data_IF_039556556516
#
_entry.id   IF_039556556516
#
_cell.length_a   1.000
_cell.length_b   1.000
_cell.length_c   1.000
_cell.angle_alpha   90.00
_cell.angle_beta   90.00
_cell.angle_gamma   90.00
#
_symmetry.space_group_name_H-M   'P 1'
#
loop_
_entity.id
_entity.type
_entity.pdbx_description
1 polymer ?
#
# COMPACT_ATOMS: atom_id res chain seq x y z
N UNK A 1 7.80 12.02 -9.18
CA UNK A 1 6.57 11.14 -8.81
C UNK A 1 5.96 11.53 -7.24
N UNK A 2 4.68 11.78 -7.54
CA UNK A 2 3.98 11.98 -5.98
C UNK A 2 2.44 10.79 -6.53
N UNK A 3 2.52 9.41 -5.60
CA UNK A 3 1.15 9.41 -5.20
C UNK A 3 0.03 9.96 -4.69
N UNK A 4 -0.46 9.87 -5.57
CA UNK A 4 -2.07 10.99 -4.67
C UNK A 4 -2.79 9.94 -4.20
N UNK A 5 -3.65 8.51 -4.62
CA UNK A 5 -4.21 7.92 -3.92
C UNK A 5 -3.66 6.19 -3.99
N UNK A 6 -4.21 5.51 -3.70
CA UNK A 6 -3.37 3.84 -3.82
C UNK A 6 -5.12 2.79 -3.53
N UNK A 7 -5.65 1.96 -4.30
CA UNK A 7 -6.40 1.30 -4.25
C UNK A 7 -6.15 -0.16 -4.46
N UNK A 8 -5.90 -0.90 -3.47
CA UNK A 8 -5.57 -2.78 -3.79
C UNK A 8 -6.86 -3.49 -2.94
N UNK A 9 -7.13 -4.11 -3.92
CA UNK A 9 -8.40 -5.62 -4.08
C UNK A 9 -7.77 -6.40 -4.24
N UNK A 10 -7.97 -7.70 -3.35
CA UNK A 10 -8.21 -8.73 -3.45
C UNK A 10 -6.55 -9.28 -3.11
N UNK A 11 -5.84 -8.56 -2.68
CA UNK A 11 -4.21 -8.75 -1.81
C UNK A 11 -4.55 -9.46 -1.00
N UNK A 12 -3.82 -10.45 -0.89
CA UNK A 12 -3.50 -11.52 0.35
C UNK A 12 -3.12 -10.88 1.45
N UNK A 13 -2.01 -10.10 1.43
CA UNK A 13 -1.29 -9.40 2.19
C UNK A 13 -2.17 -8.30 3.09
N UNK A 14 -3.06 -7.79 2.35
CA UNK A 14 -4.02 -6.73 3.06
C UNK A 14 -5.28 -7.49 3.88
N UNK A 15 -5.96 -8.94 3.56
CA UNK A 15 -6.87 -9.76 3.68
C UNK A 15 -6.30 -10.15 4.85
N UNK A 16 -5.41 -11.08 4.80
CA UNK A 16 -4.76 -12.03 5.66
C UNK A 16 -3.81 -10.81 6.77
N UNK A 17 -3.51 -9.56 6.24
CA UNK A 17 -2.91 -8.87 7.58
C UNK A 17 -4.15 -7.85 8.26
N UNK A 18 -4.59 -7.61 7.72
CA UNK A 18 -5.77 -6.39 7.98
C UNK A 18 -7.35 -6.81 7.85
N UNK A 19 -8.01 -8.07 7.73
CA UNK A 19 -8.96 -8.62 7.54
C UNK A 19 -9.73 -7.91 6.39
N UNK A 20 -9.23 -7.28 5.95
CA UNK A 20 -10.09 -6.06 4.63
C UNK A 20 -10.08 -6.95 2.92
N UNK A 21 -10.85 -7.06 2.66
CA UNK A 21 -10.80 -7.68 1.35
C UNK A 21 -10.43 -6.18 -0.02
N UNK A 22 -10.09 -5.09 0.37
CA UNK A 22 -10.28 -3.96 -0.34
C UNK A 22 -9.74 -2.81 1.07
N UNK A 23 -8.21 -2.10 0.21
CA UNK A 23 -7.60 -1.09 1.33
C UNK A 23 -8.11 0.21 -0.10
N UNK A 24 -8.12 1.59 0.19
CA UNK A 24 -8.34 2.31 0.14
C UNK A 24 -7.08 3.50 0.76
N UNK A 25 -6.53 4.14 0.22
CA UNK A 25 -5.95 5.16 0.57
C UNK A 25 -6.12 6.41 0.09
N UNK A 26 -6.09 7.50 0.67
CA UNK A 26 -6.28 9.10 0.08
C UNK A 26 -5.07 9.49 0.69
N UNK A 27 -3.97 9.69 -0.06
CA UNK A 27 -2.31 9.75 0.29
C UNK A 27 -2.21 11.52 0.68
N UNK A 28 -2.67 12.20 0.10
CA UNK A 28 -2.79 13.66 -0.22
C UNK A 28 -3.22 14.19 1.53
N UNK A 29 -4.22 13.37 1.55
CA UNK A 29 -5.04 13.76 2.89
C UNK A 29 -5.05 13.08 4.07
N UNK A 30 -3.92 11.92 3.94
CA UNK A 30 -2.99 10.81 5.28
C UNK A 30 -2.06 11.54 5.43
N UNK A 31 -1.29 12.92 3.83
CA UNK A 31 -0.22 13.51 3.88
C UNK A 31 0.05 14.41 5.28
N UNK A 32 -1.44 15.31 4.11
CA UNK A 32 -1.61 16.46 5.13
C UNK A 32 -0.23 17.66 5.23
N UNK A 33 0.42 17.35 3.83
CA UNK A 33 1.54 18.65 3.79
C UNK A 33 2.32 17.81 4.58
N UNK A 34 2.66 16.79 5.17
CA UNK A 34 3.81 16.29 6.13
C UNK A 34 4.90 15.88 5.37
N UNK A 35 6.42 16.42 5.28
CA UNK A 35 7.45 16.06 4.09
C UNK A 35 7.72 14.48 4.18
N UNK A 36 7.67 14.01 5.46
CA UNK A 36 7.90 12.43 5.69
C UNK A 36 6.35 12.29 6.37
N UNK A 37 5.90 10.54 6.09
CA UNK A 37 4.91 9.67 6.23
C UNK A 37 5.69 8.39 6.33
N UNK A 38 5.19 7.68 7.51
CA UNK A 38 5.76 6.27 8.27
C UNK A 38 4.58 5.40 7.81
N UNK A 39 4.53 4.38 7.49
CA UNK A 39 4.04 2.93 7.73
C UNK A 39 4.16 2.54 8.27
N UNK A 40 3.66 2.14 10.06
CA UNK A 40 3.66 1.36 11.13
C UNK A 40 3.14 0.10 11.11
N UNK A 41 3.10 -0.68 11.98
CA UNK A 41 2.32 -1.61 11.79
C UNK A 41 3.38 -2.77 12.11
N UNK A 42 2.84 -4.06 13.02
CA UNK A 42 3.23 -6.06 13.09
C UNK A 42 3.60 -6.40 12.00
N UNK A 43 4.64 -7.50 12.08
CA UNK A 43 5.06 -8.42 10.92
C UNK A 43 3.67 -9.08 10.25
N UNK A 44 3.59 -9.03 9.09
CA UNK A 44 2.12 -9.53 8.35
C UNK A 44 1.15 -8.66 8.19
N UNK A 45 1.47 -7.33 8.67
CA UNK A 45 0.41 -6.56 8.19
C UNK A 45 -0.18 -5.88 7.08
N UNK A 46 0.34 -6.18 6.43
CA UNK A 46 0.28 -5.26 4.52
C UNK A 46 0.85 -4.56 4.70
N UNK A 47 1.96 -4.09 4.91
CA UNK A 47 3.42 -2.91 4.89
C UNK A 47 3.96 -3.31 3.73
N UNK A 48 4.70 -4.10 3.52
CA UNK A 48 5.19 -3.99 2.48
C UNK A 48 4.25 -4.33 1.23
N UNK A 49 3.02 -4.83 1.35
CA UNK A 49 2.21 -4.67 0.00
C UNK A 49 1.60 -3.38 -0.49
N UNK A 50 1.65 -2.65 0.80
CA UNK A 50 1.47 -0.96 0.79
C UNK A 50 2.52 -0.09 -0.51
N UNK A 51 3.32 -0.74 0.34
CA UNK A 51 4.67 0.25 -0.16
C UNK A 51 5.35 -0.60 -1.69
N UNK A 52 5.01 -1.63 -2.42
CA UNK A 52 5.30 -2.34 -3.33
C UNK A 52 4.47 -1.65 -4.45
N UNK A 53 2.95 -1.50 -3.38
CA UNK A 53 2.25 -1.04 -4.71
C UNK A 53 2.21 0.54 -5.00
N UNK A 54 2.95 1.36 -4.11
CA UNK A 54 3.09 2.62 -3.76
C UNK A 54 3.82 3.19 -5.37
N UNK A 55 3.37 2.95 -6.75
CA UNK A 55 3.66 2.70 -8.15
C UNK A 55 2.70 2.61 -9.37
N UNK A 56 2.34 3.37 -10.62
CA UNK A 56 1.43 3.62 -11.33
C UNK A 56 1.42 2.04 -11.97
N UNK A 57 2.02 1.44 -12.10
CA UNK A 57 2.24 0.12 -12.84
C UNK A 57 1.19 -0.90 -12.09
N UNK A 58 0.61 -1.57 -12.49
CA UNK A 58 -0.19 -2.86 -12.32
C UNK A 58 0.73 -4.16 -12.27
N UNK A 59 1.70 -4.07 -11.07
CA UNK A 59 2.59 -5.65 -10.77
C UNK A 59 2.91 -4.72 -9.61
N UNK A 60 3.09 -6.30 -8.99
CA UNK A 60 3.89 -6.08 -7.53
C UNK A 60 6.01 -6.41 -8.32
N UNK A 61 6.36 -5.41 -8.14
CA UNK A 61 7.74 -5.68 -8.56
C UNK A 61 8.69 -6.87 -8.15
N UNK A 62 8.09 -7.04 -6.14
CA UNK A 62 8.75 -8.02 -5.53
C UNK A 62 8.61 -9.16 -6.28
N UNK A 63 7.31 -9.14 -7.03
CA UNK A 63 6.90 -10.63 -7.71
C UNK A 63 7.10 -10.89 -9.46
N UNK A 64 7.03 -9.84 -10.07
CA UNK A 64 7.43 -9.49 -11.30
C UNK A 64 8.34 -10.51 -12.03
N UNK A 65 9.73 -10.88 -11.38
CA UNK A 65 10.46 -11.68 -11.93
C UNK A 65 10.49 -13.24 -11.69
N UNK A 66 9.34 -13.73 -11.07
CA UNK A 66 9.01 -14.87 -10.34
C UNK A 66 8.45 -15.95 -10.96
#
# INVERSE_FOLDING_TARGET
MQPLSLRLRGFRGIRDGLGLDELILDLERLADGAALVAIAGANGRGKSTVMDNLHPYLTMPSRAAQ
#
